data_IF_301827271195
#
_entry.id   IF_301827271195
#
_cell.length_a   1.000
_cell.length_b   1.000
_cell.length_c   1.000
_cell.angle_alpha   90.00
_cell.angle_beta   90.00
_cell.angle_gamma   90.00
#
_symmetry.space_group_name_H-M   'P 1'
#
loop_
_entity.id
_entity.type
_entity.pdbx_description
1 polymer ?
#
# COMPACT_ATOMS: atom_id res chain seq x y z
N UNK A 1 13.57 1.37 8.45
CA UNK A 1 11.87 1.50 7.83
C UNK A 1 12.59 0.55 6.12
N UNK A 2 13.02 -0.38 5.98
CA UNK A 2 13.18 -0.76 4.57
C UNK A 2 12.37 -1.47 3.72
N UNK A 3 12.57 -1.61 2.58
CA UNK A 3 11.18 -3.05 2.23
C UNK A 3 11.82 -4.31 2.11
N UNK A 4 11.42 -5.54 1.93
CA UNK A 4 11.47 -6.58 2.48
C UNK A 4 11.53 -7.50 0.94
N UNK A 5 12.33 -8.30 -0.17
CA UNK A 5 11.90 -8.78 -0.91
C UNK A 5 11.25 -10.22 -0.51
N UNK A 6 10.34 -10.73 -0.96
CA UNK A 6 9.42 -11.61 -0.24
C UNK A 6 9.28 -12.46 -0.93
N UNK A 7 8.75 -12.44 -2.38
CA UNK A 7 9.20 -13.66 -3.68
C UNK A 7 10.49 -13.35 -4.00
N UNK A 8 11.34 -14.26 -3.45
CA UNK A 8 12.56 -14.83 -4.07
C UNK A 8 12.58 -15.42 -5.24
N UNK A 9 11.40 -15.80 -5.86
CA UNK A 9 11.32 -16.44 -7.56
C UNK A 9 11.37 -15.25 -8.37
N UNK A 10 10.59 -14.27 -8.05
CA UNK A 10 10.36 -13.31 -8.89
C UNK A 10 12.03 -12.07 -8.55
N UNK A 11 12.35 -12.22 -7.27
CA UNK A 11 13.71 -11.30 -7.51
C UNK A 11 14.89 -12.14 -7.44
N UNK A 12 14.94 -13.61 -8.00
CA UNK A 12 15.97 -14.20 -8.66
C UNK A 12 15.86 -14.34 -10.07
N UNK A 13 14.59 -13.97 -10.68
CA UNK A 13 14.03 -13.93 -12.02
C UNK A 13 14.78 -12.38 -12.24
N UNK A 14 14.04 -11.65 -11.78
CA UNK A 14 14.83 -9.84 -11.87
C UNK A 14 16.19 -9.85 -12.15
N UNK A 15 16.89 -10.90 -10.69
CA UNK A 15 18.09 -10.29 -10.51
C UNK A 15 19.00 -11.32 -12.08
N UNK A 16 18.84 -12.32 -12.34
CA UNK A 16 19.18 -12.74 -13.40
C UNK A 16 18.83 -12.50 -15.16
N UNK A 17 17.64 -11.61 -14.90
CA UNK A 17 17.81 -10.81 -15.89
C UNK A 17 18.21 -9.36 -16.46
N UNK A 18 18.54 -8.60 -15.28
CA UNK A 18 19.46 -7.57 -14.74
C UNK A 18 20.78 -7.66 -15.19
N UNK A 19 21.14 -8.68 -14.98
CA UNK A 19 22.38 -9.15 -15.15
C UNK A 19 22.63 -9.62 -16.86
N UNK A 20 21.62 -10.15 -17.01
CA UNK A 20 21.65 -10.07 -18.76
C UNK A 20 21.71 -8.81 -19.30
N UNK A 21 21.09 -7.86 -19.04
CA UNK A 21 20.33 -6.88 -19.58
C UNK A 21 21.01 -5.84 -19.41
N UNK A 22 21.45 -5.85 -18.54
CA UNK A 22 22.27 -4.19 -17.59
C UNK A 22 21.12 -3.54 -17.57
N UNK A 23 20.01 -3.62 -17.42
CA UNK A 23 18.80 -2.56 -17.29
C UNK A 23 17.94 -3.39 -16.72
N UNK A 24 17.54 -2.46 -15.36
CA UNK A 24 16.17 -3.01 -14.58
C UNK A 24 15.07 -1.57 -14.44
N UNK A 25 13.67 -2.08 -14.46
CA UNK A 25 12.86 -0.57 -14.09
C UNK A 25 12.05 -1.42 -13.15
N UNK A 26 12.02 -1.02 -11.66
CA UNK A 26 11.14 -0.97 -10.73
C UNK A 26 10.02 0.16 -11.16
N UNK A 27 8.71 -0.48 -11.05
CA UNK A 27 7.40 0.18 -11.51
C UNK A 27 6.77 0.17 -10.19
N UNK A 28 6.44 1.44 -9.45
CA UNK A 28 5.60 1.39 -8.72
C UNK A 28 3.92 2.00 -9.19
N UNK A 29 3.36 1.01 -8.75
CA UNK A 29 2.48 0.99 -9.55
C UNK A 29 1.18 2.64 -9.10
N UNK A 30 0.39 3.18 -10.09
CA UNK A 30 -0.58 4.84 -9.47
C UNK A 30 -1.22 3.73 -8.42
N UNK A 31 -2.42 4.25 -7.76
CA UNK A 31 -1.80 6.02 -7.53
C UNK A 31 -0.44 6.06 -6.40
N UNK A 32 0.13 5.08 -6.20
CA UNK A 32 0.87 4.99 -5.03
C UNK A 32 2.11 5.83 -5.20
N UNK A 33 2.55 5.70 -6.47
CA UNK A 33 3.58 6.95 -6.89
C UNK A 33 3.90 7.78 -6.18
N UNK A 34 2.76 8.63 -5.56
CA UNK A 34 3.24 10.31 -5.14
C UNK A 34 3.20 10.34 -4.14
N UNK A 35 2.75 8.95 -3.26
CA UNK A 35 3.81 8.78 -1.81
C UNK A 35 4.92 8.10 -1.45
N UNK A 36 5.42 8.39 -2.35
CA UNK A 36 6.83 7.48 -2.36
C UNK A 36 8.14 8.76 -2.70
N UNK A 37 9.12 8.53 -1.21
CA UNK A 37 10.08 9.31 -1.64
C UNK A 37 11.23 8.22 -2.23
N UNK A 38 12.21 8.47 -2.87
CA UNK A 38 13.67 7.55 -2.88
C UNK A 38 14.43 8.12 -2.69
N UNK A 39 15.47 8.01 -1.97
CA UNK A 39 16.70 8.24 -1.63
C UNK A 39 17.58 7.63 -1.26
N UNK A 40 19.19 8.08 -1.31
CA UNK A 40 20.24 7.21 -2.00
C UNK A 40 20.72 7.65 -3.55
N UNK A 41 21.66 6.97 -3.78
CA UNK A 41 22.07 6.89 -5.34
C UNK A 41 21.54 5.96 -5.95
N UNK A 42 20.48 5.87 -6.70
CA UNK A 42 19.74 4.49 -7.35
C UNK A 42 21.15 3.98 -8.47
N UNK A 43 21.60 3.10 -8.57
CA UNK A 43 22.40 2.03 -9.44
C UNK A 43 21.46 2.56 -10.67
N UNK A 44 22.67 3.33 -11.95
CA UNK A 44 22.98 3.71 -13.22
C UNK A 44 21.76 2.68 -14.06
N UNK A 45 21.99 1.48 -13.68
CA UNK A 45 21.36 0.32 -14.97
C UNK A 45 19.71 -0.13 -13.81
N UNK A 46 19.25 0.85 -12.71
CA UNK A 46 17.65 0.90 -12.29
C UNK A 46 16.80 2.26 -12.36
N UNK A 47 15.83 1.81 -12.88
CA UNK A 47 14.99 2.85 -13.79
C UNK A 47 13.72 2.88 -12.72
N UNK A 48 13.34 4.27 -12.22
CA UNK A 48 11.94 3.62 -11.41
C UNK A 48 10.64 4.85 -12.28
N UNK A 49 9.71 3.78 -12.55
CA UNK A 49 8.31 4.39 -13.40
C UNK A 49 6.86 4.26 -12.63
N UNK A 50 5.96 4.74 -12.85
CA UNK A 50 4.96 5.13 -12.16
C UNK A 50 3.99 4.37 -13.51
N UNK A 51 4.46 4.57 -15.01
CA UNK A 51 3.52 3.28 -15.57
C UNK A 51 4.22 1.84 -16.08
N UNK A 52 3.32 1.29 -16.43
CA UNK A 52 3.37 -0.23 -17.71
C UNK A 52 3.50 0.80 -18.70
N UNK A 53 4.13 1.41 -19.51
CA UNK A 53 4.37 1.75 -20.46
C UNK A 53 5.67 2.20 -21.02
N UNK A 54 5.98 1.85 -22.21
CA UNK A 54 7.24 2.14 -23.02
C UNK A 54 8.14 3.34 -23.09
N UNK A 55 9.04 3.55 -22.72
CA UNK A 55 10.32 4.84 -23.03
C UNK A 55 9.83 6.04 -23.17
N UNK A 56 9.65 7.11 -22.35
CA UNK A 56 9.45 8.26 -22.39
C UNK A 56 10.07 9.04 -21.14
N UNK A 57 11.27 9.24 -21.60
CA UNK A 57 12.11 10.88 -20.92
C UNK A 57 11.08 11.94 -19.89
N UNK A 58 11.65 12.28 -18.38
CA UNK A 58 12.35 13.38 -18.19
C UNK A 58 12.79 13.36 -16.51
N UNK A 59 13.82 13.89 -16.22
CA UNK A 59 14.18 14.33 -15.09
C UNK A 59 13.38 15.63 -14.90
N UNK A 60 13.32 15.22 -13.03
CA UNK A 60 12.97 16.56 -11.93
C UNK A 60 13.36 16.08 -10.95
N UNK A 61 13.89 17.76 -10.03
CA UNK A 61 15.11 17.82 -9.41
C UNK A 61 14.52 17.23 -7.95
N UNK A 62 15.71 16.89 -7.00
CA UNK A 62 15.08 16.14 -5.68
C UNK A 62 15.12 17.72 -4.68
N UNK A 63 14.37 17.99 -4.03
CA UNK A 63 14.64 19.11 -2.75
C UNK A 63 14.37 18.16 -1.43
N UNK A 64 15.58 18.32 -0.54
CA UNK A 64 15.91 17.54 0.51
C UNK A 64 15.35 18.16 2.23
N UNK A 65 15.38 17.21 2.79
CA UNK A 65 14.40 17.83 4.22
C UNK A 65 14.48 17.15 5.36
N UNK A 66 14.82 17.63 6.39
CA UNK A 66 15.43 17.04 7.62
C UNK A 66 14.99 16.19 8.54
N UNK A 67 16.08 15.30 9.58
CA UNK A 67 15.64 13.82 10.60
C UNK A 67 14.87 13.79 11.25
N UNK A 68 13.68 13.13 12.14
CA UNK A 68 13.82 12.48 13.54
C UNK A 68 13.36 11.38 13.64
N UNK A 69 14.01 10.44 14.53
CA UNK A 69 14.28 8.86 15.01
C UNK A 69 13.05 8.55 16.16
N UNK A 70 12.75 7.24 15.88
CA UNK A 70 12.21 6.39 17.06
C UNK A 70 11.50 5.03 16.63
N UNK A 71 11.97 4.45 17.09
CA UNK A 71 11.72 2.63 17.83
C UNK A 71 9.92 2.53 17.64
N UNK A 72 9.39 1.48 17.53
CA UNK A 72 10.17 -0.14 16.67
C UNK A 72 9.56 -0.96 15.66
N UNK A 73 9.69 -1.53 14.47
CA UNK A 73 9.69 -3.06 14.24
C UNK A 73 8.20 -3.82 14.50
N UNK A 74 7.34 -3.40 13.25
CA UNK A 74 6.53 -4.45 13.05
C UNK A 74 6.49 -4.30 10.81
N UNK A 75 7.78 -5.03 10.48
CA UNK A 75 7.67 -4.95 8.89
C UNK A 75 6.58 -5.33 8.16
N UNK A 76 6.43 -4.67 7.39
CA UNK A 76 5.12 -4.68 6.65
C UNK A 76 5.85 -6.10 5.37
N UNK A 77 5.13 -6.93 4.73
CA UNK A 77 5.47 -7.43 3.60
C UNK A 77 5.15 -7.25 2.45
N UNK A 78 6.28 -7.53 1.84
CA UNK A 78 5.90 -7.20 0.26
C UNK A 78 5.55 -8.50 -0.58
N UNK A 79 4.39 -7.84 -1.73
CA UNK A 79 4.14 -9.05 -2.79
C UNK A 79 4.90 -8.48 -3.89
N UNK A 80 5.01 -9.81 -4.88
CA UNK A 80 5.83 -9.13 -6.16
C UNK A 80 4.92 -10.15 -7.03
N UNK A 81 4.44 -9.53 -8.28
CA UNK A 81 3.95 -10.57 -9.17
C UNK A 81 4.70 -10.24 -10.16
N UNK A 82 4.85 -11.67 -11.17
CA UNK A 82 5.48 -11.96 -12.43
C UNK A 82 4.30 -11.30 -13.24
N UNK A 83 4.58 -10.81 -14.26
CA UNK A 83 4.58 -10.65 -15.61
C UNK A 83 5.17 -11.41 -16.71
N UNK A 84 3.61 -12.31 -17.11
CA UNK A 84 4.41 -13.21 -18.34
C UNK A 84 4.50 -12.30 -19.79
N UNK A 85 5.94 -12.37 -20.53
CA UNK A 85 5.79 -11.95 -21.95
C UNK A 85 4.22 -12.60 -22.78
N UNK A 86 3.37 -11.61 -23.40
CA UNK A 86 2.03 -11.75 -23.77
C UNK A 86 2.64 -12.87 -25.47
N UNK A 87 1.96 -14.01 -25.56
CA UNK A 87 2.00 -14.31 -26.41
C UNK A 87 1.16 -14.51 -27.58
N UNK A 88 1.80 -13.13 -28.32
CA UNK A 88 1.01 -13.09 -29.56
C UNK A 88 1.44 -14.45 -30.99
N UNK A 89 0.68 -15.15 -31.33
CA UNK A 89 0.33 -16.52 -32.33
C UNK A 89 0.23 -15.44 -33.54
N UNK A 90 1.53 -15.79 -34.66
CA UNK A 90 1.21 -16.39 -35.57
C UNK A 90 3.25 -15.90 -36.42
N UNK A 91 3.74 -16.77 -37.14
CA UNK A 91 4.84 -16.71 -37.74
C UNK A 91 4.56 -15.92 -39.22
N UNK A 92 5.86 -15.76 -40.16
CA UNK A 92 6.61 -15.10 -40.40
C UNK A 92 7.06 -14.00 -41.61
N UNK A 93 7.19 -13.10 -41.19
CA UNK A 93 7.75 -12.42 -42.52
C UNK A 93 9.32 -11.52 -42.31
N UNK A 94 9.97 -12.03 -42.72
CA UNK A 94 11.34 -11.79 -42.46
C UNK A 94 11.73 -10.05 -43.05
N UNK A 95 11.99 -9.61 -42.27
CA UNK A 95 12.77 -7.80 -42.40
C UNK A 95 13.67 -7.67 -41.54
N UNK A 96 14.77 -7.46 -42.42
CA UNK A 96 16.01 -7.38 -41.73
C UNK A 96 15.96 -5.80 -40.42
N UNK A 97 16.89 -5.83 -39.47
CA UNK A 97 17.67 -4.79 -38.88
C UNK A 97 16.90 -4.41 -37.45
N UNK A 98 15.94 -5.26 -36.80
CA UNK A 98 16.08 -4.50 -35.12
C UNK A 98 16.38 -5.44 -34.33
N UNK A 99 17.58 -5.72 -33.41
CA UNK A 99 17.60 -6.45 -32.33
C UNK A 99 16.94 -5.93 -31.58
N UNK A 100 16.33 -7.58 -31.06
CA UNK A 100 15.44 -7.87 -30.21
C UNK A 100 15.86 -6.98 -29.19
N UNK A 101 14.79 -6.15 -28.78
CA UNK A 101 15.12 -5.07 -27.51
C UNK A 101 14.91 -6.38 -26.41
N UNK A 102 16.25 -6.84 -25.98
CA UNK A 102 16.21 -7.78 -24.74
C UNK A 102 15.09 -7.27 -23.59
N UNK A 103 14.07 -8.03 -23.39
CA UNK A 103 13.19 -7.68 -22.48
C UNK A 103 13.84 -7.17 -21.54
N UNK A 104 13.48 -5.41 -20.75
CA UNK A 104 14.16 -5.07 -20.05
C UNK A 104 13.72 -5.68 -18.44
N UNK A 105 14.37 -5.87 -17.24
CA UNK A 105 14.16 -6.83 -16.34
C UNK A 105 13.12 -5.70 -15.63
N UNK A 106 11.81 -6.15 -15.10
CA UNK A 106 10.81 -5.28 -14.35
C UNK A 106 10.34 -5.85 -13.14
N UNK A 107 10.95 -5.28 -12.23
CA UNK A 107 9.77 -5.32 -11.10
C UNK A 107 8.35 -4.29 -10.78
N UNK A 108 7.80 -5.33 -10.13
CA UNK A 108 6.93 -4.11 -9.39
C UNK A 108 6.86 -3.89 -8.02
N UNK A 109 6.95 -2.82 -7.76
CA UNK A 109 6.51 -2.79 -6.25
C UNK A 109 5.70 -2.06 -5.61
N UNK A 110 4.92 -3.13 -5.10
CA UNK A 110 3.48 -2.36 -3.99
C UNK A 110 3.61 -2.22 -2.91
N UNK A 111 3.94 -0.77 -2.12
CA UNK A 111 4.79 -0.07 -1.26
C UNK A 111 3.29 -0.44 -0.03
N UNK A 112 3.86 -0.90 1.28
CA UNK A 112 2.75 -1.00 1.96
C UNK A 112 2.36 0.50 2.83
N UNK A 113 1.76 1.36 2.38
CA UNK A 113 1.57 2.45 2.70
C UNK A 113 -0.02 2.55 2.74
N UNK A 114 -0.96 1.82 2.75
CA UNK A 114 -2.52 2.01 3.07
C UNK A 114 -2.56 1.88 4.77
N UNK A 115 -3.40 1.93 5.03
CA UNK A 115 -4.30 2.49 6.51
C UNK A 115 -5.50 2.00 6.44
N UNK A 116 -5.98 1.14 7.40
CA UNK A 116 -7.09 0.58 7.16
C UNK A 116 -7.71 1.14 8.66
N UNK A 117 -8.59 2.19 8.82
CA UNK A 117 -9.59 2.70 10.16
C UNK A 117 -10.64 1.98 10.15
N UNK A 118 -10.69 0.59 10.80
CA UNK A 118 -12.21 0.17 11.08
C UNK A 118 -12.77 -0.32 12.25
N UNK A 119 -14.73 0.14 12.17
CA UNK A 119 -15.31 -0.03 12.75
C UNK A 119 -16.12 -0.94 12.30
N UNK A 120 -16.76 -1.63 13.49
CA UNK A 120 -17.83 -2.99 13.30
C UNK A 120 -19.17 -3.04 14.65
N UNK A 121 -19.98 -3.80 14.53
CA UNK A 121 -21.00 -3.97 15.27
C UNK A 121 -20.88 -5.40 15.66
N UNK A 122 -20.80 -5.72 17.12
CA UNK A 122 -20.43 -6.79 17.73
C UNK A 122 -21.19 -8.03 17.09
N UNK A 123 -19.55 -9.18 16.82
CA UNK A 123 -20.04 -10.46 16.52
C UNK A 123 -20.35 -10.65 14.94
N UNK A 124 -19.65 -9.49 13.88
CA UNK A 124 -19.02 -10.00 12.44
C UNK A 124 -17.85 -10.68 12.44
N UNK A 125 -18.26 -11.49 11.59
CA UNK A 125 -17.49 -12.45 11.16
C UNK A 125 -16.29 -12.16 10.64
N UNK A 126 -14.98 -12.48 9.97
CA UNK A 126 -13.88 -12.64 9.42
C UNK A 126 -14.10 -12.02 8.00
N UNK A 127 -14.82 -13.06 7.06
CA UNK A 127 -15.29 -13.49 6.01
C UNK A 127 -16.43 -12.33 5.67
N UNK A 128 -17.11 -11.86 6.63
CA UNK A 128 -17.65 -10.61 6.02
C UNK A 128 -17.07 -9.10 5.98
N UNK A 129 -16.20 -9.08 7.12
CA UNK A 129 -14.83 -7.81 7.00
C UNK A 129 -14.35 -8.26 6.43
N UNK A 130 -13.60 -9.14 5.49
CA UNK A 130 -12.85 -9.39 4.65
C UNK A 130 -13.46 -9.15 3.50
N UNK A 131 -14.86 -9.48 2.94
CA UNK A 131 -15.49 -9.39 1.80
C UNK A 131 -15.73 -7.70 1.79
N UNK A 132 -15.81 -7.00 3.07
CA UNK A 132 -16.17 -5.40 2.52
C UNK A 132 -14.95 -4.92 2.46
N UNK A 133 -13.75 -5.00 2.81
CA UNK A 133 -12.49 -4.53 2.65
C UNK A 133 -12.12 -4.63 1.18
N UNK A 134 -12.23 -5.65 0.85
CA UNK A 134 -12.20 -6.26 -0.93
C UNK A 134 -12.56 -5.18 -1.60
N UNK A 135 -14.05 -5.53 -1.54
CA UNK A 135 -15.06 -4.85 -2.15
C UNK A 135 -14.62 -3.11 -1.80
N UNK A 136 -14.58 -2.44 -0.71
CA UNK A 136 -13.88 -1.22 -1.09
C UNK A 136 -12.64 -0.41 -1.59
N UNK A 137 -11.63 -1.64 -1.67
CA UNK A 137 -10.22 -1.67 -2.24
C UNK A 137 -10.41 -1.64 -3.77
N UNK A 138 -11.29 -2.81 -4.16
CA UNK A 138 -11.39 -2.43 -5.73
C UNK A 138 -12.50 -1.34 -6.17
N UNK A 139 -13.53 -0.59 -5.72
CA UNK A 139 -14.20 0.41 -6.17
C UNK A 139 -13.40 1.02 -6.00
N UNK A 140 -12.16 1.66 -5.46
CA UNK A 140 -11.50 2.78 -5.72
C UNK A 140 -9.67 2.29 -6.34
N UNK A 141 -10.28 1.17 -6.89
CA UNK A 141 -8.56 0.95 -7.45
C UNK A 141 -7.45 1.04 -6.79
N UNK A 142 -7.59 0.33 -5.34
CA UNK A 142 -6.43 -0.05 -4.56
C UNK A 142 -5.84 -1.43 -4.40
N UNK A 143 -5.03 -1.94 -4.13
CA UNK A 143 -4.41 -3.00 -3.78
C UNK A 143 -4.41 -3.27 -2.81
N UNK A 144 -5.02 -4.76 -2.46
CA UNK A 144 -4.96 -5.47 -0.96
C UNK A 144 -3.36 -5.65 -0.22
N UNK A 145 -2.14 -5.79 -1.60
CA UNK A 145 -0.93 -6.12 -1.55
C UNK A 145 -0.13 -4.48 -0.53
N UNK A 146 -1.08 -3.37 -1.11
CA UNK A 146 -0.32 -2.57 -0.82
C UNK A 146 -1.27 -1.68 0.99
N UNK A 147 -1.77 -2.55 1.79
CA UNK A 147 -2.54 -2.33 3.31
C UNK A 147 -0.85 -2.58 3.94
N UNK A 148 -0.79 -1.92 4.92
CA UNK A 148 0.57 -1.53 5.66
C UNK A 148 0.06 -1.84 7.31
N UNK A 149 -1.18 -1.42 7.51
CA UNK A 149 -1.74 -1.48 8.65
C UNK A 149 -3.32 -1.49 8.82
N UNK A 150 -4.13 -2.27 10.12
CA UNK A 150 -5.22 -2.14 10.29
C UNK A 150 -5.50 -0.82 12.05
N UNK A 151 -6.15 -0.30 11.50
CA UNK A 151 -6.67 0.54 12.92
C UNK A 151 -7.98 0.59 13.68
N UNK A 152 -7.98 0.56 14.94
CA UNK A 152 -9.66 0.92 15.63
C UNK A 152 -9.36 1.58 16.72
N UNK A 153 -10.56 1.57 17.46
CA UNK A 153 -10.67 2.34 18.81
C UNK A 153 -10.88 1.03 19.66
N UNK A 154 -10.04 1.03 20.84
CA UNK A 154 -9.41 0.17 21.79
C UNK A 154 -11.28 -0.66 22.01
N UNK A 155 -12.19 0.03 22.74
CA UNK A 155 -13.46 -0.38 22.54
C UNK A 155 -13.66 -1.82 21.28
N UNK A 156 -13.15 -2.19 21.14
CA UNK A 156 -13.06 -2.97 19.78
C UNK A 156 -11.87 -4.01 20.12
N UNK A 157 -11.27 -4.10 21.35
CA UNK A 157 -9.77 -5.07 20.88
C UNK A 157 -10.13 -6.58 21.38
N UNK A 158 -11.45 -6.75 21.71
CA UNK A 158 -12.25 -8.00 21.97
C UNK A 158 -12.69 -8.27 21.05
N UNK A 159 -12.95 -7.84 19.55
CA UNK A 159 -13.66 -8.20 18.67
C UNK A 159 -12.77 -8.81 17.74
N UNK A 160 -13.09 -10.46 17.55
CA UNK A 160 -12.02 -11.63 16.31
C UNK A 160 -12.06 -10.99 15.23
N UNK A 161 -12.55 -10.68 14.68
CA UNK A 161 -12.73 -10.60 13.30
C UNK A 161 -11.64 -9.11 12.73
N UNK A 162 -11.48 -8.28 13.70
CA UNK A 162 -10.39 -7.57 13.61
C UNK A 162 -8.90 -8.32 13.96
N UNK A 163 -8.61 -9.03 14.43
CA UNK A 163 -7.29 -9.50 15.02
C UNK A 163 -6.96 -10.86 13.32
N UNK A 164 -8.51 -11.48 13.09
CA UNK A 164 -8.11 -12.30 12.03
C UNK A 164 -8.01 -11.74 10.87
N UNK A 165 -8.47 -10.49 10.69
CA UNK A 165 -7.85 -9.53 9.44
C UNK A 165 -7.07 -9.05 9.15
N UNK A 166 -6.21 -8.73 10.27
CA UNK A 166 -4.96 -8.15 10.38
C UNK A 166 -4.29 -9.45 10.50
N UNK A 167 -4.08 -10.71 10.65
CA UNK A 167 -3.39 -11.78 10.68
C UNK A 167 -3.37 -12.38 9.30
N UNK A 168 -4.60 -12.31 8.53
CA UNK A 168 -4.83 -12.78 7.15
C UNK A 168 -3.94 -11.55 6.18
N UNK A 169 -3.95 -10.37 6.59
CA UNK A 169 -3.23 -9.44 5.42
C UNK A 169 -1.38 -9.05 6.06
N UNK A 170 -1.42 -10.24 7.33
CA UNK A 170 -0.33 -9.98 7.95
C UNK A 170 0.48 -8.80 7.95
N UNK A 171 -0.22 -7.99 8.69
CA UNK A 171 -0.14 -6.44 9.16
C UNK A 171 -0.46 -6.23 10.60
N UNK A 172 0.38 -5.04 11.20
CA UNK A 172 -0.11 -4.75 12.35
C UNK A 172 -1.55 -4.13 12.45
N UNK A 173 -2.10 -4.23 13.46
CA UNK A 173 -3.10 -3.97 14.14
C UNK A 173 -2.95 -3.20 15.02
N UNK A 174 -3.56 -1.72 15.26
CA UNK A 174 -3.53 -1.02 16.44
C UNK A 174 -4.71 -0.28 16.71
N UNK A 175 -4.98 -0.02 18.65
CA UNK A 175 -6.07 0.29 19.31
C UNK A 175 -5.92 1.66 19.47
N UNK A 176 -6.71 2.69 19.48
CA UNK A 176 -6.58 3.76 20.13
C UNK A 176 -7.69 3.98 20.71
N UNK A 177 -7.54 4.80 22.42
CA UNK A 177 -8.55 5.23 23.15
C UNK A 177 -9.22 6.49 22.31
N UNK A 178 -10.33 6.55 22.94
CA UNK A 178 -11.34 7.94 22.82
C UNK A 178 -10.46 8.95 22.65
N UNK A 179 -9.78 9.16 23.81
CA UNK A 179 -9.39 10.11 24.19
C UNK A 179 -7.86 11.09 23.26
N UNK A 180 -7.06 9.52 22.62
CA UNK A 180 -6.40 9.47 21.53
C UNK A 180 -6.88 10.09 20.16
N UNK A 181 -7.97 9.39 20.48
CA UNK A 181 -9.22 9.66 18.43
C UNK A 181 -9.01 11.20 18.44
N UNK A 182 -9.60 11.85 19.66
CA UNK A 182 -10.37 13.30 19.56
C UNK A 182 -8.90 14.55 19.64
N UNK A 183 -7.57 13.57 19.95
CA UNK A 183 -6.79 14.62 19.86
C UNK A 183 -6.11 14.55 18.61
N UNK A 184 -6.45 14.01 17.37
CA UNK A 184 -5.99 13.99 16.27
C UNK A 184 -6.67 15.30 15.56
N UNK A 185 -6.05 16.07 14.90
CA UNK A 185 -6.22 17.01 14.23
C UNK A 185 -6.78 17.01 12.85
N UNK A 186 -7.81 17.41 12.10
CA UNK A 186 -8.34 17.24 10.79
C UNK A 186 -9.88 17.42 11.06
N UNK A 187 -10.13 17.70 9.57
CA UNK A 187 -11.82 17.90 9.01
C UNK A 187 -12.05 16.33 9.64
N UNK A 188 -13.03 15.97 9.94
CA UNK A 188 -14.15 14.56 10.07
C UNK A 188 -15.30 14.88 10.15
N UNK A 189 -16.02 13.78 9.52
CA UNK A 189 -17.73 13.84 9.45
C UNK A 189 -18.06 13.21 10.99
N UNK A 190 -18.35 14.72 11.59
CA UNK A 190 -19.11 14.52 12.98
C UNK A 190 -20.07 13.57 13.59
N UNK A 191 -20.56 12.72 14.10
CA UNK A 191 -21.71 11.98 14.28
C UNK A 191 -22.21 11.99 15.97
N UNK A 192 -23.06 12.38 16.39
CA UNK A 192 -23.66 12.92 17.25
C UNK A 192 -23.79 11.12 18.14
N UNK A 193 -24.24 10.39 17.05
CA UNK A 193 -24.35 8.73 18.01
C UNK A 193 -23.56 8.39 18.16
N UNK A 194 -22.04 7.96 17.51
CA UNK A 194 -20.76 7.76 17.65
C UNK A 194 -20.39 8.21 18.84
N UNK A 195 -20.29 9.94 18.99
CA UNK A 195 -19.73 10.26 20.13
C UNK A 195 -20.43 9.57 21.19
N UNK A 196 -21.98 9.68 21.21
CA UNK A 196 -22.65 8.89 22.50
C UNK A 196 -21.80 7.49 22.98
N UNK A 197 -22.02 6.87 21.80
CA UNK A 197 -21.10 5.13 22.25
C UNK A 197 -19.67 5.14 22.89
N UNK A 198 -19.10 5.89 22.13
CA UNK A 198 -17.49 5.66 22.15
C UNK A 198 -16.71 7.05 22.62
N UNK A 199 -17.12 7.93 22.88
CA UNK A 199 -16.59 8.97 23.45
C UNK A 199 -15.82 9.65 22.27
N UNK A 200 -16.13 9.29 20.99
CA UNK A 200 -15.09 10.18 19.70
C UNK A 200 -16.49 10.37 18.79
N UNK A 201 -16.73 11.26 18.23
CA UNK A 201 -17.39 11.85 16.44
C UNK A 201 -17.18 10.74 15.48
N UNK A 202 -15.83 10.16 15.20
CA UNK A 202 -15.44 9.70 14.02
C UNK A 202 -14.52 8.58 14.19
N UNK A 203 -14.67 7.44 14.46
CA UNK A 203 -13.86 6.59 14.70
C UNK A 203 -12.69 6.04 13.73
N UNK A 204 -13.45 5.72 12.43
CA UNK A 204 -12.71 5.05 11.63
C UNK A 204 -11.70 6.09 10.84
N UNK A 205 -11.83 7.23 10.59
CA UNK A 205 -11.42 8.40 9.91
C UNK A 205 -10.10 9.02 11.02
N UNK A 206 -10.49 8.89 12.50
CA UNK A 206 -10.03 9.80 13.35
C UNK A 206 -8.23 8.46 13.34
N UNK A 207 -9.06 7.03 13.74
CA UNK A 207 -7.54 5.84 13.68
C UNK A 207 -6.99 5.78 12.43
N UNK A 208 -7.53 6.11 11.70
CA UNK A 208 -6.45 6.21 10.14
C UNK A 208 -5.44 7.26 10.24
N UNK A 209 -6.02 8.34 10.84
CA UNK A 209 -4.98 9.49 10.58
C UNK A 209 -3.90 9.62 12.43
N UNK A 210 -4.63 8.94 13.18
CA UNK A 210 -3.98 8.47 14.76
C UNK A 210 -2.71 7.39 14.11
N UNK A 211 -2.87 6.98 13.48
CA UNK A 211 -1.79 5.80 12.67
C UNK A 211 -1.03 6.15 11.63
N UNK A 212 -0.79 7.16 11.25
CA UNK A 212 0.03 8.14 10.75
C UNK A 212 -0.03 8.02 9.45
N UNK A 213 -1.68 8.15 9.05
CA UNK A 213 -1.52 8.53 7.58
C UNK A 213 -1.48 9.96 7.54
N UNK A 214 -1.21 10.09 6.14
CA UNK A 214 -0.66 11.54 5.57
C UNK A 214 -2.11 12.71 5.20
N UNK A 215 -2.75 11.65 4.46
CA UNK A 215 -4.38 11.88 4.28
C UNK A 215 -5.03 10.59 4.28
N UNK A 216 -6.76 11.14 3.76
CA UNK A 216 -7.30 10.01 3.89
C UNK A 216 -8.04 9.69 2.17
N UNK A 217 -7.46 8.57 1.73
CA UNK A 217 -8.02 8.26 0.47
C UNK A 217 -9.77 8.01 0.33
N UNK A 218 -9.84 7.39 0.89
CA UNK A 218 -11.22 6.62 1.14
C UNK A 218 -12.17 7.45 2.44
N UNK A 219 -13.06 8.45 2.35
CA UNK A 219 -13.54 8.39 3.61
C UNK A 219 -14.67 6.96 4.22
N UNK A 220 -15.04 7.44 5.32
CA UNK A 220 -16.01 6.26 6.08
C UNK A 220 -16.75 5.77 4.95
N UNK A 221 -17.10 4.58 4.57
CA UNK A 221 -17.51 3.80 3.76
C UNK A 221 -18.54 3.00 5.00
N UNK A 222 -19.98 2.97 5.06
CA UNK A 222 -20.72 2.10 5.82
C UNK A 222 -21.72 0.98 5.20
N UNK A 223 -21.66 -0.38 5.86
CA UNK A 223 -22.21 -1.01 5.19
C UNK A 223 -22.70 -2.26 6.49
N UNK A 224 -23.89 -2.88 6.22
CA UNK A 224 -24.14 -3.81 7.32
C UNK A 224 -23.70 -3.90 8.63
N UNK A 225 -23.37 -2.82 9.33
CA UNK A 225 -22.71 -2.66 10.75
C UNK A 225 -21.15 -2.19 10.59
N UNK A 226 -20.88 -2.97 9.19
CA UNK A 226 -19.03 -2.23 9.15
C UNK A 226 -19.07 -0.77 8.96
N UNK A 227 -17.74 -0.53 9.23
CA UNK A 227 -17.25 0.98 8.60
C UNK A 227 -15.77 0.74 8.30
N UNK A 228 -15.36 1.35 7.19
CA UNK A 228 -13.97 1.28 6.94
C UNK A 228 -13.79 3.11 6.36
N UNK A 229 -12.40 3.68 6.65
CA UNK A 229 -12.01 4.55 5.95
C UNK A 229 -10.62 3.83 5.43
N UNK A 230 -10.12 4.72 4.46
CA UNK A 230 -8.89 4.12 4.01
C UNK A 230 -8.05 5.17 4.05
N UNK A 231 -6.42 5.48 4.51
CA UNK A 231 -5.67 6.20 4.71
C UNK A 231 -4.41 6.39 4.17
N UNK A 232 -3.91 6.86 3.58
CA UNK A 232 -2.14 6.50 2.83
C UNK A 232 -0.91 7.61 3.77
N UNK A 233 0.02 6.62 4.08
CA UNK A 233 1.06 7.23 5.13
C UNK A 233 2.58 7.50 3.53
N UNK A 234 2.92 8.54 3.83
CA UNK A 234 4.49 8.50 2.89
C UNK A 234 5.29 7.59 3.22
N UNK A 235 5.74 6.93 2.46
CA UNK A 235 7.06 5.97 2.34
C UNK A 235 8.54 6.27 1.47
N UNK A 236 9.13 5.70 2.26
CA UNK A 236 10.74 5.93 1.78
C UNK A 236 11.64 4.52 1.21
N UNK A 237 11.84 4.81 0.24
CA UNK A 237 12.68 3.47 -0.68
C UNK A 237 13.89 4.27 -0.25
N UNK A 238 15.15 3.39 0.35
CA UNK A 238 16.57 4.00 0.21
C UNK A 238 17.34 2.68 -0.49
N UNK A 239 18.35 3.63 -1.71
CA UNK A 239 19.04 2.65 -2.22
C UNK A 239 20.36 2.18 -1.43
#
# INVERSE_FOLDING_TARGET
NGLVLTDFKAAKEFTADLLKTKKGILVIPEPYRKWITVSGEVPEELTISGEESEAGTNRTEVQEAHLNPGKESCLPKLLLSPQAAVHGTDPPLESEGTAPLLPTARLQLIPPCLILGVGLKKGKTEQELLAFIRKVLQANGLLEEAIGQVASIDLKKDEPALWMAAETYGVPLRFFTAEELMQVKGEFSKSAFVHAVTGADNVCERAVIAAGAEEILVPKTAENGLTLAIGVRKMMIRF
#
